data_IF_464834151110
#
_entry.id   IF_464834151110
#
_cell.length_a   1.000
_cell.length_b   1.000
_cell.length_c   1.000
_cell.angle_alpha   90.00
_cell.angle_beta   90.00
_cell.angle_gamma   90.00
#
_symmetry.space_group_name_H-M   'P 1'
#
loop_
_entity.id
_entity.type
_entity.pdbx_description
1 polymer ?
#
# COMPACT_ATOMS: atom_id res chain seq x y z
N UNK A 1 15.87 2.00 -13.11
CA UNK A 1 14.25 1.33 -12.74
C UNK A 1 13.54 2.64 -12.91
N UNK A 2 12.62 2.64 -14.10
CA UNK A 2 11.99 3.75 -13.69
C UNK A 2 10.69 3.37 -13.09
N UNK A 3 9.99 4.73 -12.64
CA UNK A 3 8.82 4.85 -11.78
C UNK A 3 7.72 4.16 -12.64
N UNK A 4 7.51 3.93 -13.89
CA UNK A 4 6.16 3.52 -14.34
C UNK A 4 6.55 1.55 -13.91
N UNK A 5 7.55 1.83 -14.31
CA UNK A 5 7.89 -0.11 -13.97
C UNK A 5 7.63 -0.42 -12.59
N UNK A 6 7.84 0.90 -11.30
CA UNK A 6 7.16 0.53 -9.88
C UNK A 6 6.08 0.33 -9.96
N UNK A 7 4.92 1.60 -10.26
CA UNK A 7 3.89 1.45 -10.29
C UNK A 7 3.32 -0.02 -10.27
N UNK A 8 3.28 -0.21 -11.87
CA UNK A 8 2.79 -1.27 -12.35
C UNK A 8 2.81 -2.91 -11.10
N UNK A 9 4.38 -2.70 -10.85
CA UNK A 9 4.71 -4.06 -10.34
C UNK A 9 4.18 -3.90 -8.66
N UNK A 10 4.01 -2.99 -7.75
CA UNK A 10 3.19 -2.75 -6.81
C UNK A 10 1.49 -3.06 -7.16
N UNK A 11 1.01 -2.66 -8.04
CA UNK A 11 -0.63 -2.68 -8.82
C UNK A 11 -0.46 -4.39 -8.11
N UNK A 12 0.25 -5.65 -9.33
CA UNK A 12 0.30 -6.43 -9.22
C UNK A 12 0.68 -7.20 -7.95
N UNK A 13 1.26 -7.10 -7.04
CA UNK A 13 1.60 -7.26 -5.46
C UNK A 13 0.61 -6.98 -4.45
N UNK A 14 -0.06 -5.28 -4.80
CA UNK A 14 -0.61 -5.37 -3.93
C UNK A 14 -2.08 -6.11 -4.29
N UNK A 15 -2.61 -6.15 -4.98
CA UNK A 15 -3.57 -7.47 -5.38
C UNK A 15 -3.06 -9.04 -4.94
N UNK A 16 -2.12 -9.47 -4.62
CA UNK A 16 -1.95 -10.57 -3.45
C UNK A 16 -1.64 -10.43 -2.44
N UNK A 17 -1.14 -9.57 -2.18
CA UNK A 17 -0.87 -9.18 -0.84
C UNK A 17 -1.99 -9.05 0.06
N UNK A 18 -2.35 -7.74 -0.16
CA UNK A 18 -3.42 -7.51 0.56
C UNK A 18 -4.40 -7.98 0.20
N UNK A 19 -5.21 -9.39 -0.39
CA UNK A 19 -6.03 -10.43 -0.94
C UNK A 19 -5.35 -11.46 0.54
N UNK A 20 -4.13 -11.74 0.57
CA UNK A 20 -4.18 -12.41 1.66
C UNK A 20 -4.04 -11.84 3.02
N UNK A 21 -3.26 -10.31 3.34
CA UNK A 21 -3.68 -10.14 4.41
C UNK A 21 -5.02 -9.59 5.01
N UNK A 22 -6.44 -9.26 4.20
CA UNK A 22 -7.55 -9.70 4.46
C UNK A 22 -8.24 -10.18 3.82
N UNK A 23 -7.61 -11.93 3.29
CA UNK A 23 -9.07 -13.11 3.25
C UNK A 23 -9.85 -12.80 4.51
N UNK A 24 -11.19 -12.80 4.36
CA UNK A 24 -12.16 -13.05 5.23
C UNK A 24 -12.07 -11.77 6.37
N UNK A 25 -11.47 -11.02 6.09
CA UNK A 25 -11.17 -9.17 6.52
C UNK A 25 -11.66 -8.10 6.17
N UNK A 26 -12.81 -8.53 5.72
CA UNK A 26 -13.64 -7.05 4.39
C UNK A 26 -13.82 -6.06 5.49
N UNK A 27 -14.39 -6.25 6.62
CA UNK A 27 -14.51 -4.84 7.93
C UNK A 27 -14.08 -4.54 8.42
N UNK A 28 -12.14 -5.17 8.67
CA UNK A 28 -11.12 -4.94 8.77
C UNK A 28 -10.17 -3.91 7.61
N UNK A 29 -10.09 -4.73 6.42
CA UNK A 29 -10.05 -3.86 5.63
C UNK A 29 -10.79 -1.98 4.64
N UNK A 30 -12.13 -2.43 5.55
CA UNK A 30 -12.70 -1.21 4.78
C UNK A 30 -11.81 0.20 5.76
N UNK A 31 -12.13 -0.42 7.14
CA UNK A 31 -11.91 0.44 8.30
C UNK A 31 -10.27 1.08 8.29
N UNK A 32 -8.95 -0.17 7.49
CA UNK A 32 -8.05 0.32 7.18
C UNK A 32 -8.00 1.87 5.93
N UNK A 33 -9.01 1.54 5.08
CA UNK A 33 -9.08 1.98 3.98
C UNK A 33 -9.55 3.91 4.29
N UNK A 34 -10.22 3.85 5.27
CA UNK A 34 -10.64 4.72 5.76
C UNK A 34 -9.77 5.75 6.51
N UNK A 35 -8.62 4.84 7.41
CA UNK A 35 -7.83 5.55 8.15
C UNK A 35 -6.78 6.13 7.65
N UNK A 36 -6.29 5.63 6.09
CA UNK A 36 -5.29 5.43 5.44
C UNK A 36 -5.85 7.00 4.68
N UNK A 37 -7.31 6.98 3.72
CA UNK A 37 -7.32 8.03 3.12
C UNK A 37 -7.33 9.54 4.48
N UNK A 38 -7.62 9.12 5.63
CA UNK A 38 -8.10 10.02 6.28
C UNK A 38 -6.11 11.02 6.86
N UNK A 39 -5.15 9.76 6.98
CA UNK A 39 -4.06 10.00 7.13
C UNK A 39 -3.62 11.14 5.70
N UNK A 40 -3.83 10.61 4.74
CA UNK A 40 -3.06 11.00 3.20
C UNK A 40 -3.57 12.69 3.78
N UNK A 41 -5.13 12.46 3.31
CA UNK A 41 -5.79 14.54 3.65
C UNK A 41 -5.63 15.12 4.35
N UNK A 42 -4.79 14.67 5.59
CA UNK A 42 -4.43 15.47 6.48
C UNK A 42 -2.85 15.91 6.26
N UNK A 43 -1.88 15.65 4.85
CA UNK A 43 -0.67 15.16 4.85
C UNK A 43 0.73 14.43 6.22
N UNK A 44 -0.51 13.80 6.60
CA UNK A 44 0.35 12.83 7.60
C UNK A 44 1.07 11.59 7.32
N UNK A 45 2.14 11.96 6.34
CA UNK A 45 3.10 10.84 5.60
C UNK A 45 3.27 9.75 6.32
N UNK A 46 4.53 10.31 7.69
CA UNK A 46 4.77 9.25 8.86
C UNK A 46 3.70 8.40 8.96
N UNK A 47 2.56 8.65 9.32
CA UNK A 47 1.57 7.84 10.48
C UNK A 47 1.05 7.15 8.41
N UNK A 48 0.74 7.17 7.56
CA UNK A 48 0.48 6.70 6.83
C UNK A 48 1.43 5.40 6.56
N UNK A 49 2.58 5.95 6.15
CA UNK A 49 3.59 4.70 5.78
C UNK A 49 3.85 4.36 6.89
N UNK A 50 3.85 4.15 8.01
CA UNK A 50 3.90 3.57 9.11
C UNK A 50 2.51 3.00 9.55
N UNK A 51 1.49 3.10 9.05
CA UNK A 51 0.05 2.19 9.13
C UNK A 51 0.43 0.66 7.91
N UNK A 52 0.85 1.44 6.94
CA UNK A 52 0.73 0.57 5.49
C UNK A 52 2.55 -0.72 6.09
N UNK A 53 3.55 -0.06 6.45
CA UNK A 53 4.40 -1.26 6.80
C UNK A 53 3.93 -2.01 7.90
N UNK A 54 3.30 -1.54 9.25
CA UNK A 54 2.79 -2.21 10.23
C UNK A 54 1.81 -3.72 9.61
N UNK A 55 0.78 -3.19 8.71
CA UNK A 55 -0.09 -3.93 8.17
C UNK A 55 0.76 -5.44 7.47
N UNK A 56 1.76 -4.57 6.15
CA UNK A 56 2.87 -6.08 5.57
C UNK A 56 3.66 -6.50 6.36
N UNK A 57 4.28 -5.79 7.68
CA UNK A 57 4.63 -7.07 8.93
C UNK A 57 4.27 -7.97 9.73
N UNK A 58 2.62 -7.89 9.28
CA UNK A 58 1.95 -9.17 9.59
C UNK A 58 1.93 -10.15 8.38
N UNK A 59 2.42 -10.10 7.21
CA UNK A 59 2.43 -11.29 6.26
C UNK A 59 4.27 -11.58 6.16
N UNK A 60 4.47 -12.48 5.73
CA UNK A 60 5.89 -12.80 5.81
C UNK A 60 6.29 -13.59 4.56
N UNK A 61 5.64 -13.53 3.50
CA UNK A 61 5.89 -14.18 1.64
C UNK A 61 6.86 -12.97 1.35
N UNK A 62 7.02 -13.50 0.51
CA UNK A 62 8.36 -12.94 -0.38
C UNK A 62 7.13 -11.55 -1.33
N UNK A 63 6.50 -12.08 -1.74
CA UNK A 63 5.38 -11.09 -2.32
C UNK A 63 5.64 -9.93 -0.92
N UNK A 64 5.02 -10.11 0.20
CA UNK A 64 4.97 -8.72 1.02
C UNK A 64 6.56 -8.22 1.14
N UNK A 65 7.44 -8.75 1.02
CA UNK A 65 9.22 -8.45 0.93
C UNK A 65 9.30 -7.70 -0.17
N UNK A 66 8.79 -7.83 -1.16
CA UNK A 66 9.41 -7.11 -2.73
C UNK A 66 8.00 -5.82 -2.37
N UNK A 67 6.97 -5.81 -1.85
CA UNK A 67 6.01 -4.83 -1.82
C UNK A 67 7.00 -3.37 -1.15
N UNK A 68 7.43 -4.13 0.01
CA UNK A 68 8.04 -3.27 1.08
C UNK A 68 8.76 -2.54 0.31
N UNK A 69 10.07 -3.38 -0.19
CA UNK A 69 11.18 -2.80 -1.22
C UNK A 69 10.78 -1.27 -1.83
N UNK A 70 9.53 -1.87 -2.76
CA UNK A 70 9.41 -0.99 -3.91
C UNK A 70 8.41 0.55 -3.04
N UNK A 71 7.90 0.12 -2.25
CA UNK A 71 7.03 1.11 -1.35
C UNK A 71 8.26 2.11 -1.19
N UNK A 72 9.17 1.13 -0.48
CA UNK A 72 10.72 2.29 -0.17
C UNK A 72 11.11 2.86 -0.49
N UNK A 73 11.29 2.45 -2.03
CA UNK A 73 12.27 2.88 -3.23
C UNK A 73 11.77 4.31 -3.69
N UNK A 74 9.56 4.33 -3.85
CA UNK A 74 8.94 5.06 -4.15
C UNK A 74 8.91 6.18 -3.40
N UNK A 75 8.67 6.00 -2.40
CA UNK A 75 9.21 6.76 -0.97
C UNK A 75 9.99 7.70 -1.23
N UNK A 76 11.46 7.00 -0.84
CA UNK A 76 12.86 7.38 -0.87
C UNK A 76 12.69 8.71 -2.36
N UNK A 77 12.54 8.36 -3.31
CA UNK A 77 12.47 9.09 -4.60
C UNK A 77 11.25 10.51 -4.68
N UNK A 78 10.08 9.88 -3.97
CA UNK A 78 9.51 11.35 -3.71
C UNK A 78 9.97 12.18 -2.47
N UNK A 79 10.50 12.98 -3.38
CA UNK A 79 11.11 14.25 -2.85
C UNK A 79 9.89 15.35 -2.64
N UNK A 80 8.92 15.34 -3.59
CA UNK A 80 7.54 16.16 -3.55
C UNK A 80 6.22 15.50 -2.89
N UNK A 81 5.26 16.39 -2.28
CA UNK A 81 4.00 16.13 -1.83
C UNK A 81 3.23 15.73 -2.73
N UNK A 82 2.82 16.18 -3.81
CA UNK A 82 2.58 15.92 -4.57
C UNK A 82 2.97 14.30 -5.31
N UNK A 83 3.48 14.11 -5.03
CA UNK A 83 4.34 12.20 -5.48
C UNK A 83 3.58 11.45 -4.54
N UNK A 84 3.89 11.99 -3.42
CA UNK A 84 3.32 11.06 -2.34
C UNK A 84 1.64 10.98 -1.88
N UNK A 85 1.18 11.68 -2.53
CA UNK A 85 -0.61 11.78 -2.58
C UNK A 85 -0.47 10.64 -3.87
N UNK A 86 -0.10 11.01 -4.88
CA UNK A 86 -0.54 10.14 -6.06
C UNK A 86 -0.65 8.29 -5.56
N UNK A 87 0.94 7.99 -5.00
CA UNK A 87 1.78 6.69 -4.45
C UNK A 87 0.46 6.24 -3.74
N UNK A 88 0.03 7.51 -2.55
CA UNK A 88 -0.66 6.75 -1.47
C UNK A 88 -2.10 6.13 -1.83
N UNK A 89 -3.10 7.21 -3.09
CA UNK A 89 -3.62 6.84 -3.75
C UNK A 89 -3.77 5.49 -4.55
N UNK A 90 -2.66 4.92 -5.04
CA UNK A 90 -2.77 3.82 -6.01
C UNK A 90 -2.39 2.74 -4.81
N UNK A 91 -2.04 2.78 -3.82
CA UNK A 91 -1.96 1.78 -2.91
C UNK A 91 -3.30 1.33 -2.20
N UNK A 92 -4.06 2.69 -1.95
CA UNK A 92 -5.64 2.95 -1.41
C UNK A 92 -6.55 1.77 -2.32
N UNK A 93 -6.23 1.89 -3.61
CA UNK A 93 -6.73 1.35 -4.78
C UNK A 93 -6.37 0.20 -4.97
N UNK A 94 -5.65 -0.26 -4.75
CA UNK A 94 -4.47 -1.71 -4.56
C UNK A 94 -5.49 -2.32 -3.12
N UNK A 95 -5.49 -1.80 -2.45
CA UNK A 95 -6.30 -2.47 -0.99
C UNK A 95 -7.67 -2.76 -1.14
N UNK A 96 -8.85 -1.78 -2.05
CA UNK A 96 -9.62 -1.63 -2.16
C UNK A 96 -9.97 -2.68 -3.24
N UNK A 97 -9.33 -2.94 -4.49
CA UNK A 97 -9.72 -3.97 -5.87
C UNK A 97 -9.27 -5.36 -5.46
N UNK A 98 -8.18 -5.53 -4.27
CA UNK A 98 -7.94 -6.67 -3.79
C UNK A 98 -9.17 -7.55 -3.21
N UNK A 99 -9.71 -8.68 -3.90
CA UNK A 99 -10.80 -9.45 -3.71
C UNK A 99 -9.67 -10.54 -2.52
N UNK A 100 -10.47 -10.49 -1.21
CA UNK A 100 -9.50 -11.64 -0.94
C UNK A 100 -9.64 -12.96 -1.65
N UNK A 101 -8.35 -13.70 -1.92
CA UNK A 101 -8.06 -15.22 -2.89
C UNK A 101 -9.30 -15.72 -2.87
N UNK A 102 -9.80 -16.14 -4.16
CA UNK A 102 -10.86 -17.45 -3.88
C UNK A 102 -9.58 -18.66 -3.14
#
# INVERSE_FOLDING_TARGET
MNENICLEELEILSKKVWGEIFKGREKAKQRVVYDLLNHLRKGDNNKFLYQILKLLASNSSNETIRMIEIINQIFAKSSLQENFEKIGYAIIMGLMTAKGGE
#
